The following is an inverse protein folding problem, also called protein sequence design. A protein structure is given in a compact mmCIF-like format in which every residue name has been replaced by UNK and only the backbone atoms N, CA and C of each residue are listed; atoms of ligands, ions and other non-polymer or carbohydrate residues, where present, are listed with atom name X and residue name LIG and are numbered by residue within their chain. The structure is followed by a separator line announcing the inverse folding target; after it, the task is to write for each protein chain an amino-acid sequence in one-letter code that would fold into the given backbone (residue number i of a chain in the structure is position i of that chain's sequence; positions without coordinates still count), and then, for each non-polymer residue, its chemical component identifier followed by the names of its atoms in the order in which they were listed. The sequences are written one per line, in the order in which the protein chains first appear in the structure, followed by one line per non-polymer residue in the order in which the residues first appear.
data_IF_326451854800
#
_entry.id   IF_326451854800
#
_cell.length_a   1.000
_cell.length_b   1.000
_cell.length_c   1.000
_cell.angle_alpha   90.00
_cell.angle_beta   90.00
_cell.angle_gamma   90.00
#
_symmetry.space_group_name_H-M   'P 1'
#
loop_
_entity.id
_entity.type
_entity.pdbx_description
1 polymer ?
#
# COMPACT_ATOMS: atom_id res chain seq x y z
N UNK A 1 9.81 81.30 -24.94
CA UNK A 1 9.23 80.78 -23.62
C UNK A 1 8.86 79.41 -24.52
N UNK A 2 9.78 78.68 -24.00
CA UNK A 2 9.24 77.56 -23.77
C UNK A 2 8.25 75.87 -24.22
N UNK A 3 8.63 74.77 -24.62
CA UNK A 3 9.48 73.81 -24.09
C UNK A 3 9.57 72.52 -24.57
N UNK A 4 10.68 71.74 -24.37
CA UNK A 4 11.04 70.44 -24.14
C UNK A 4 10.33 69.61 -24.40
N UNK A 5 10.52 67.93 -25.33
CA UNK A 5 10.36 66.51 -24.93
C UNK A 5 9.41 66.27 -25.00
N UNK A 6 9.20 64.51 -25.61
CA UNK A 6 10.14 63.90 -25.34
C UNK A 6 9.77 62.48 -26.48
N UNK A 7 10.62 61.73 -26.53
CA UNK A 7 10.52 60.68 -27.74
C UNK A 7 9.36 59.81 -26.23
N UNK A 8 8.99 58.30 -27.12
CA UNK A 8 8.49 56.93 -26.28
C UNK A 8 8.59 55.92 -27.88
N UNK A 9 9.89 55.01 -27.23
CA UNK A 9 9.67 53.59 -27.83
C UNK A 9 8.56 52.58 -27.87
N UNK A 10 8.36 51.97 -28.88
CA UNK A 10 7.62 50.91 -29.00
C UNK A 10 8.47 49.55 -28.46
N UNK A 11 8.82 49.07 -27.78
CA UNK A 11 9.26 47.52 -28.00
C UNK A 11 8.32 46.59 -28.10
N UNK A 12 8.46 45.60 -28.74
CA UNK A 12 7.43 44.20 -28.82
C UNK A 12 8.00 43.20 -27.93
N UNK A 13 7.69 43.02 -26.57
CA UNK A 13 7.61 42.45 -25.53
C UNK A 13 6.87 41.80 -25.44
N UNK A 14 5.63 40.33 -25.92
CA UNK A 14 4.66 39.59 -25.56
C UNK A 14 4.69 38.05 -25.87
N UNK A 15 5.63 37.77 -26.75
CA UNK A 15 5.87 36.18 -27.07
C UNK A 15 7.36 35.27 -26.28
N UNK A 16 7.94 36.18 -25.09
CA UNK A 16 8.89 35.33 -24.72
C UNK A 16 8.17 34.66 -23.03
N UNK A 17 7.42 35.29 -22.93
CA UNK A 17 6.85 35.15 -21.18
C UNK A 17 5.94 33.96 -21.09
N UNK A 18 5.28 33.73 -22.34
CA UNK A 18 4.56 32.41 -22.04
C UNK A 18 5.34 31.20 -22.42
N UNK A 19 6.21 30.75 -22.75
CA UNK A 19 7.11 30.11 -23.17
C UNK A 19 8.02 29.55 -21.73
N UNK A 20 7.88 30.23 -20.42
CA UNK A 20 8.83 29.79 -19.56
C UNK A 20 7.40 29.21 -18.71
N UNK A 21 6.23 29.08 -18.93
CA UNK A 21 5.65 28.82 -17.81
C UNK A 21 5.02 26.97 -18.18
N UNK A 22 5.66 26.84 -19.19
CA UNK A 22 5.22 25.21 -20.17
C UNK A 22 6.48 24.49 -19.46
N UNK A 23 8.13 24.88 -18.80
CA UNK A 23 8.76 24.56 -18.60
C UNK A 23 8.82 23.02 -17.22
N UNK A 24 8.34 23.24 -16.08
CA UNK A 24 7.96 22.84 -15.22
C UNK A 24 7.85 21.19 -15.41
N UNK A 25 6.50 20.95 -16.28
CA UNK A 25 5.84 19.90 -16.59
C UNK A 25 6.59 18.62 -17.21
N UNK A 26 7.57 19.74 -18.52
CA UNK A 26 8.16 18.78 -19.27
C UNK A 26 9.76 18.07 -18.79
N UNK A 27 9.96 18.94 -18.03
CA UNK A 27 11.48 18.66 -17.21
C UNK A 27 11.13 17.38 -15.92
N UNK A 28 9.72 17.66 -15.30
CA UNK A 28 9.36 16.37 -14.60
C UNK A 28 9.16 15.14 -15.17
N UNK A 29 8.21 15.39 -16.71
CA UNK A 29 7.93 14.28 -17.51
C UNK A 29 9.28 13.40 -18.04
N UNK A 30 10.25 14.31 -18.38
CA UNK A 30 11.58 13.68 -18.69
C UNK A 30 12.78 12.80 -17.52
N UNK A 31 12.49 13.57 -16.16
CA UNK A 31 13.10 13.26 -15.07
C UNK A 31 11.91 11.75 -14.76
N UNK A 32 11.09 11.90 -14.95
CA UNK A 32 10.23 10.88 -14.44
C UNK A 32 10.27 9.52 -15.38
N UNK A 33 10.23 9.69 -16.77
CA UNK A 33 10.64 8.78 -17.76
C UNK A 33 12.01 8.10 -17.67
N UNK A 34 12.88 9.21 -17.65
CA UNK A 34 14.67 8.31 -17.58
C UNK A 34 14.58 7.56 -16.10
N UNK A 35 13.95 7.70 -14.72
CA UNK A 35 14.11 7.04 -13.97
C UNK A 35 13.39 5.59 -13.99
N UNK A 36 12.44 5.83 -14.77
CA UNK A 36 11.97 4.64 -15.38
C UNK A 36 12.83 3.53 -16.58
N UNK A 37 13.08 4.24 -17.22
CA UNK A 37 14.19 3.34 -18.30
C UNK A 37 15.03 2.66 -17.68
N UNK A 38 15.96 4.04 -16.79
CA UNK A 38 17.31 3.21 -15.72
C UNK A 38 16.35 2.14 -14.50
N UNK A 39 15.56 2.33 -14.24
CA UNK A 39 14.65 0.55 -13.31
C UNK A 39 14.57 -0.26 -14.22
N UNK A 40 14.17 -0.01 -15.13
CA UNK A 40 14.17 -1.27 -16.57
C UNK A 40 15.93 -1.48 -16.79
N UNK A 41 16.73 -0.82 -17.01
CA UNK A 41 18.01 -1.40 -17.17
C UNK A 41 18.44 -2.42 -16.02
N UNK A 42 18.04 -1.15 -15.55
CA UNK A 42 18.71 -2.15 -13.85
C UNK A 42 18.22 -3.41 -13.33
N UNK A 43 16.37 -3.99 -13.83
CA UNK A 43 16.33 -4.96 -13.73
C UNK A 43 16.39 -6.51 -14.96
N UNK A 44 16.94 -5.66 -16.12
CA UNK A 44 17.68 -6.45 -17.31
C UNK A 44 18.51 -7.13 -16.53
N UNK A 45 19.83 -6.07 -16.09
CA UNK A 45 21.18 -6.40 -15.71
C UNK A 45 21.15 -7.42 -14.44
N UNK A 46 19.79 -7.22 -13.23
CA UNK A 46 19.70 -7.81 -12.82
C UNK A 46 19.69 -9.52 -12.85
N UNK A 47 18.31 -9.87 -13.77
CA UNK A 47 18.33 -11.23 -14.34
C UNK A 47 19.12 -11.33 -15.41
N UNK A 48 19.96 -10.62 -15.60
CA UNK A 48 21.37 -11.13 -16.20
C UNK A 48 22.68 -11.62 -15.31
N UNK A 49 22.13 -11.31 -14.19
CA UNK A 49 23.44 -12.20 -12.92
C UNK A 49 24.16 -11.07 -12.63
N UNK A 50 24.10 -9.67 -13.23
CA UNK A 50 24.96 -8.51 -13.14
C UNK A 50 24.66 -7.72 -12.22
N UNK A 51 24.80 -8.17 -10.71
CA UNK A 51 23.93 -7.44 -9.63
C UNK A 51 24.85 -6.27 -9.47
N UNK A 52 25.87 -6.27 -9.83
CA UNK A 52 26.67 -5.10 -9.06
C UNK A 52 26.35 -3.86 -10.63
N UNK A 53 26.53 -3.60 -11.55
CA UNK A 53 25.84 -2.97 -12.91
C UNK A 53 24.72 -2.87 -12.38
N UNK A 54 23.78 -3.52 -12.00
CA UNK A 54 21.78 -3.35 -12.10
C UNK A 54 22.06 -2.26 -10.70
N UNK A 55 22.78 -1.97 -10.04
CA UNK A 55 22.82 -0.97 -8.53
C UNK A 55 22.88 0.29 -9.25
N UNK A 56 23.94 0.56 -9.84
CA UNK A 56 23.91 2.19 -10.81
C UNK A 56 22.48 2.76 -11.38
N UNK A 57 22.22 2.02 -12.38
CA UNK A 57 20.97 2.55 -12.56
C UNK A 57 19.59 2.64 -11.62
N UNK A 58 19.85 1.96 -10.45
CA UNK A 58 18.57 2.22 -9.58
C UNK A 58 18.89 3.33 -8.91
N UNK A 59 20.23 3.19 -8.25
CA UNK A 59 20.44 4.57 -7.47
C UNK A 59 19.87 5.88 -8.39
N UNK A 60 20.61 5.52 -10.08
CA UNK A 60 20.36 6.74 -10.49
C UNK A 60 18.79 7.34 -10.70
N UNK A 61 18.11 6.44 -11.12
CA UNK A 61 16.78 5.67 -10.92
C UNK A 61 15.91 6.68 -10.02
N UNK A 62 16.04 6.68 -8.88
CA UNK A 62 16.32 6.77 -7.42
C UNK A 62 16.12 8.40 -7.31
N UNK A 63 17.35 8.81 -7.64
CA UNK A 63 17.81 10.47 -7.14
C UNK A 63 16.36 11.01 -8.82
N UNK A 64 17.01 11.01 -9.72
CA UNK A 64 15.80 11.34 -10.98
C UNK A 64 14.29 11.16 -10.23
N UNK A 65 13.48 10.26 -9.86
CA UNK A 65 12.32 10.02 -9.35
C UNK A 65 12.26 10.88 -8.35
N UNK A 66 13.18 11.17 -7.02
CA UNK A 66 13.63 11.96 -5.93
C UNK A 66 13.11 13.89 -6.49
N UNK A 67 14.47 13.63 -7.32
CA UNK A 67 13.80 15.21 -7.88
C UNK A 67 13.28 15.65 -8.59
N UNK A 68 12.22 14.85 -8.76
CA UNK A 68 11.25 15.33 -9.66
C UNK A 68 9.83 15.20 -8.88
N UNK A 69 9.82 14.92 -7.49
CA UNK A 69 9.03 14.91 -6.76
C UNK A 69 9.47 16.52 -5.63
N UNK A 70 10.20 16.59 -5.64
CA UNK A 70 11.17 17.63 -4.57
C UNK A 70 10.71 18.89 -5.07
N UNK A 71 10.27 19.57 -6.07
CA UNK A 71 9.90 20.71 -6.46
C UNK A 71 8.75 20.47 -6.89
N UNK A 72 7.49 20.82 -5.72
CA UNK A 72 6.43 21.68 -6.14
C UNK A 72 6.57 23.38 -7.06
N UNK A 73 6.23 23.41 -8.25
CA UNK A 73 6.14 24.69 -8.36
C UNK A 73 4.80 24.83 -8.09
N UNK A 74 4.72 25.66 -6.61
CA UNK A 74 3.49 26.24 -6.32
C UNK A 74 2.32 27.01 -7.62
N UNK A 75 1.52 26.14 -7.78
CA UNK A 75 0.30 27.13 -8.71
C UNK A 75 -0.66 27.24 -7.88
N UNK A 76 -0.61 28.65 -7.28
CA UNK A 76 -1.24 29.55 -6.69
C UNK A 76 -1.61 30.05 -8.30
N UNK A 77 -2.72 29.53 -8.95
CA UNK A 77 -3.61 30.24 -9.57
C UNK A 77 -4.75 31.02 -8.68
N UNK A 78 -4.98 31.92 -9.33
CA UNK A 78 -5.58 33.34 -8.53
C UNK A 78 -7.05 32.54 -9.16
N UNK A 79 -8.16 32.03 -8.29
CA UNK A 79 -9.62 32.29 -8.81
C UNK A 79 -10.46 33.38 -8.48
N UNK A 80 -10.53 34.00 -8.97
CA UNK A 80 -11.37 34.71 -9.47
C UNK A 80 -12.56 34.57 -10.41
N UNK A 81 -13.16 34.06 -9.79
CA UNK A 81 -13.90 33.02 -10.50
C UNK A 81 -15.48 33.39 -9.70
N UNK A 82 -16.88 33.76 -10.13
CA UNK A 82 -17.94 33.74 -9.49
C UNK A 82 -18.67 32.56 -9.18
N UNK A 83 -19.75 32.62 -7.99
CA UNK A 83 -20.49 31.20 -7.93
C UNK A 83 -21.48 31.00 -8.18
N UNK A 84 -21.48 29.79 -8.99
CA UNK A 84 -22.73 28.83 -9.76
C UNK A 84 -22.19 27.52 -10.23
N UNK A 85 -22.98 26.60 -9.75
CA UNK A 85 -23.22 25.57 -10.71
C UNK A 85 -22.28 24.07 -9.77
N UNK A 86 -23.32 23.23 -9.73
CA UNK A 86 -23.17 21.89 -9.31
C UNK A 86 -21.69 20.96 -10.13
N UNK A 87 -20.88 21.60 -9.73
CA UNK A 87 -19.35 20.40 -10.27
C UNK A 87 -18.77 19.11 -9.04
N UNK A 88 -18.71 18.03 -9.66
CA UNK A 88 -18.22 16.53 -8.89
C UNK A 88 -17.25 16.92 -8.13
N UNK A 89 -16.94 16.55 -7.42
CA UNK A 89 -15.49 17.01 -5.96
C UNK A 89 -14.85 17.40 -7.04
N UNK A 90 -13.69 18.21 -7.24
CA UNK A 90 -12.54 18.15 -7.58
C UNK A 90 -11.32 17.70 -6.91
N UNK A 91 -10.54 16.85 -7.45
CA UNK A 91 -9.65 15.86 -6.21
C UNK A 91 -8.55 16.75 -5.94
N UNK A 92 -8.22 18.15 -6.73
CA UNK A 92 -6.83 18.25 -6.82
C UNK A 92 -6.85 19.75 -5.84
N UNK A 93 -8.05 20.33 -5.59
CA UNK A 93 -7.99 21.48 -4.81
C UNK A 93 -7.56 21.68 -3.10
N UNK A 94 -7.65 20.42 -2.76
CA UNK A 94 -7.60 20.16 -0.83
C UNK A 94 -5.76 19.95 -0.76
N UNK A 95 -5.03 19.91 -1.37
CA UNK A 95 -3.73 19.79 -0.90
C UNK A 95 -3.55 21.06 0.32
N UNK A 96 -4.30 20.86 1.13
CA UNK A 96 -3.90 21.88 2.11
C UNK A 96 -2.86 21.03 3.15
N UNK A 97 -1.63 21.15 2.80
CA UNK A 97 -0.58 20.42 3.62
C UNK A 97 -0.49 20.90 5.15
N UNK A 98 -1.36 19.65 5.84
CA UNK A 98 -1.82 19.99 7.09
C UNK A 98 -0.21 20.05 8.30
N UNK A 99 0.00 20.91 9.00
CA UNK A 99 0.87 21.68 9.76
C UNK A 99 1.50 20.61 10.28
N UNK A 100 2.63 19.98 9.78
CA UNK A 100 3.65 19.24 10.56
C UNK A 100 3.51 19.42 11.96
N UNK A 101 3.13 18.77 12.60
CA UNK A 101 3.79 18.54 14.21
C UNK A 101 5.39 19.28 14.60
N UNK A 102 5.87 19.68 14.41
CA UNK A 102 7.04 20.39 14.58
C UNK A 102 7.70 19.40 15.60
N UNK A 103 8.62 18.82 14.73
CA UNK A 103 9.30 17.67 15.36
C UNK A 103 10.58 17.58 16.40
N UNK A 104 9.95 17.25 17.30
CA UNK A 104 11.13 17.16 18.53
C UNK A 104 12.33 15.87 18.11
N UNK A 105 13.22 16.88 18.21
CA UNK A 105 14.73 16.14 17.71
C UNK A 105 14.59 14.41 17.85
N UNK A 106 14.51 14.77 19.30
CA UNK A 106 14.63 12.79 19.64
C UNK A 106 13.65 12.06 19.27
N UNK A 107 12.83 12.60 18.89
CA UNK A 107 11.44 11.58 18.17
C UNK A 107 12.07 11.10 16.43
N UNK A 108 12.35 12.09 16.02
CA UNK A 108 13.07 12.06 15.01
C UNK A 108 14.11 11.01 15.07
N UNK A 109 15.20 11.46 15.91
CA UNK A 109 16.66 9.90 15.89
C UNK A 109 15.79 8.68 16.28
N UNK A 110 14.69 8.73 17.12
CA UNK A 110 14.05 7.07 17.42
C UNK A 110 13.53 6.61 15.76
N UNK A 111 12.80 7.49 14.65
CA UNK A 111 12.41 7.45 14.10
C UNK A 111 13.32 7.04 12.88
N UNK A 112 14.64 7.58 12.35
CA UNK A 112 15.58 7.00 11.83
C UNK A 112 16.41 5.94 12.57
N UNK A 113 16.91 5.66 13.75
CA UNK A 113 17.27 4.40 14.09
C UNK A 113 16.21 3.16 13.96
N UNK A 114 14.89 4.01 14.16
CA UNK A 114 14.35 1.93 13.32
C UNK A 114 14.06 2.09 12.26
N UNK A 115 14.00 2.92 11.60
CA UNK A 115 14.16 2.71 9.86
C UNK A 115 15.58 2.01 9.36
N UNK A 116 17.07 2.43 10.06
CA UNK A 116 17.70 1.84 10.01
C UNK A 116 17.96 0.60 10.07
N UNK A 117 17.71 0.20 11.34
CA UNK A 117 17.61 -1.16 11.89
C UNK A 117 16.56 -2.09 10.98
N UNK A 118 15.11 -1.30 11.01
CA UNK A 118 14.85 -2.80 9.76
C UNK A 118 15.24 -2.46 8.39
N UNK A 119 15.85 -1.52 7.76
CA UNK A 119 16.64 -2.21 6.58
C UNK A 119 17.38 -2.85 6.61
N UNK A 120 18.34 -3.05 8.12
CA UNK A 120 19.88 -3.74 7.87
C UNK A 120 19.11 -5.09 8.09
N UNK A 121 18.03 -5.47 9.19
CA UNK A 121 17.47 -7.03 9.27
C UNK A 121 16.41 -7.39 7.89
N UNK A 122 16.42 -6.20 7.32
CA UNK A 122 15.05 -6.57 5.95
C UNK A 122 16.70 -7.09 5.08
N UNK A 123 17.25 -7.03 4.62
CA UNK A 123 18.79 -6.68 3.85
C UNK A 123 19.39 -8.29 4.43
N UNK A 124 19.26 -8.29 5.69
CA UNK A 124 20.04 -9.67 6.32
C UNK A 124 19.30 -10.95 5.88
N UNK A 125 17.67 -10.56 6.36
CA UNK A 125 17.10 -11.27 5.42
C UNK A 125 17.05 -11.85 4.25
N UNK A 126 17.06 -10.62 3.62
CA UNK A 126 17.70 -11.09 2.08
C UNK A 126 18.28 -11.62 1.69
N UNK A 127 19.78 -11.43 1.94
CA UNK A 127 21.19 -12.41 2.49
C UNK A 127 21.21 -13.82 2.37
N UNK A 128 19.96 -14.28 3.72
CA UNK A 128 19.88 -15.38 4.15
C UNK A 128 19.17 -16.47 3.40
N UNK A 129 17.92 -15.90 2.87
CA UNK A 129 17.23 -16.50 1.86
C UNK A 129 17.87 -17.69 0.90
N UNK A 130 19.13 -17.08 0.34
CA UNK A 130 19.38 -17.85 -1.13
C UNK A 130 20.33 -18.84 -0.55
N UNK A 131 21.01 -18.54 0.87
CA UNK A 131 21.55 -20.07 1.62
C UNK A 131 21.04 -21.20 1.89
N UNK A 132 19.71 -21.37 1.63
CA UNK A 132 18.70 -22.57 1.60
C UNK A 132 18.61 -22.73 3.27
N UNK A 133 17.51 -23.92 3.59
CA UNK A 133 17.30 -24.52 4.84
C UNK A 133 18.31 -24.64 5.79
N UNK A 134 17.99 -24.36 7.13
CA UNK A 134 17.73 -23.58 7.78
C UNK A 134 17.19 -22.40 7.87
N UNK A 135 16.17 -21.52 7.15
CA UNK A 135 16.31 -20.23 7.06
C UNK A 135 15.18 -19.49 8.45
N UNK A 136 15.34 -20.01 9.22
CA UNK A 136 14.38 -19.82 10.65
C UNK A 136 14.74 -17.97 10.78
N UNK A 137 16.22 -17.60 11.16
CA UNK A 137 16.99 -16.29 10.90
C UNK A 137 16.31 -15.54 9.69
N UNK A 138 16.37 -15.94 8.86
CA UNK A 138 15.89 -14.93 7.73
C UNK A 138 14.39 -14.75 7.46
N UNK A 139 13.60 -15.86 8.26
CA UNK A 139 11.99 -15.23 8.54
C UNK A 139 11.92 -14.30 9.44
N UNK A 140 12.85 -14.66 10.64
CA UNK A 140 12.77 -13.51 12.05
C UNK A 140 13.30 -12.53 11.51
N UNK A 141 14.32 -11.94 10.69
CA UNK A 141 14.85 -10.98 9.95
C UNK A 141 13.59 -9.99 9.64
N UNK A 142 13.10 -10.78 8.54
CA UNK A 142 11.89 -10.31 8.04
C UNK A 142 10.31 -10.03 8.57
N UNK A 143 9.98 -11.03 9.55
CA UNK A 143 9.11 -10.55 10.31
C UNK A 143 9.71 -9.58 11.34
N UNK A 144 10.52 -8.98 11.67
CA UNK A 144 10.92 -8.15 12.53
C UNK A 144 10.72 -6.70 11.90
N UNK A 145 11.63 -6.54 10.52
CA UNK A 145 11.58 -5.42 9.74
C UNK A 145 10.39 -4.73 9.55
N UNK A 146 9.35 -5.68 9.10
CA UNK A 146 8.26 -4.99 8.96
C UNK A 146 7.41 -4.00 10.20
N UNK A 147 7.14 -4.59 10.77
CA UNK A 147 6.65 -3.92 12.20
C UNK A 147 7.50 -2.56 12.72
N UNK A 148 9.21 -2.76 12.27
CA UNK A 148 9.55 -1.89 12.80
C UNK A 148 9.92 -0.81 11.76
N UNK A 149 9.59 -0.83 10.37
CA UNK A 149 9.59 -0.06 9.16
C UNK A 149 8.44 0.89 9.40
N UNK A 150 7.37 0.03 9.79
CA UNK A 150 5.88 0.52 10.03
C UNK A 150 5.92 1.25 10.99
N UNK A 151 6.37 1.00 12.49
CA UNK A 151 6.76 2.27 13.84
C UNK A 151 7.58 3.34 13.37
N UNK A 152 8.77 3.13 12.60
CA UNK A 152 9.85 4.45 12.22
C UNK A 152 8.50 5.21 11.04
N UNK A 153 7.91 4.68 10.33
CA UNK A 153 6.80 5.24 9.27
C UNK A 153 5.91 6.07 9.93
N UNK A 154 5.41 5.53 11.24
CA UNK A 154 4.02 6.25 11.82
C UNK A 154 4.65 7.23 13.03
N UNK A 155 6.09 7.11 13.33
CA UNK A 155 7.28 8.09 14.52
C UNK A 155 7.38 9.23 13.17
N UNK A 156 7.49 8.99 12.25
CA UNK A 156 7.83 10.58 11.08
C UNK A 156 6.74 11.09 11.01
N UNK A 157 5.37 10.89 11.24
CA UNK A 157 4.51 11.53 11.39
C UNK A 157 4.31 12.52 12.62
N UNK A 158 4.48 11.93 13.92
CA UNK A 158 4.09 12.07 15.00
C UNK A 158 3.22 11.51 15.75
N UNK A 159 2.29 10.42 14.92
CA UNK A 159 1.38 9.39 15.18
C UNK A 159 1.34 8.67 16.46
N UNK A 160 2.76 7.66 16.16
CA UNK A 160 3.01 7.09 17.04
C UNK A 160 3.28 7.44 18.73
N UNK A 161 3.74 8.81 18.73
CA UNK A 161 3.78 9.53 20.03
C UNK A 161 2.45 10.19 20.40
N UNK A 162 1.58 10.13 19.37
CA UNK A 162 0.16 11.27 19.54
C UNK A 162 -0.62 10.22 20.80
N UNK A 163 -0.60 8.85 19.58
CA UNK A 163 -1.28 7.68 20.18
C UNK A 163 -0.86 7.24 21.94
N UNK A 164 0.64 6.73 21.85
CA UNK A 164 0.49 6.71 23.19
C UNK A 164 0.42 7.90 24.03
N UNK A 165 0.65 9.42 24.09
CA UNK A 165 -0.15 10.37 24.66
C UNK A 165 -1.20 10.33 24.86
N UNK A 166 -1.85 10.01 23.74
CA UNK A 166 -4.03 9.97 24.02
C UNK A 166 -3.76 8.74 25.45
N UNK A 167 -3.04 7.60 24.90
CA UNK A 167 -3.50 6.47 26.12
C UNK A 167 -2.80 6.94 27.32
N UNK A 168 -1.69 7.85 27.48
CA UNK A 168 -1.53 7.90 28.98
C UNK A 168 -2.50 8.75 29.62
N UNK A 169 -3.02 9.99 28.56
CA UNK A 169 -3.80 11.01 29.10
C UNK A 169 -5.10 10.84 29.55
N UNK A 170 -5.49 9.21 29.45
CA UNK A 170 -6.81 8.73 29.70
C UNK A 170 -7.92 9.30 29.06
N UNK A 171 -7.96 9.55 27.68
CA UNK A 171 -9.08 10.22 26.94
C UNK A 171 -10.40 9.61 27.29
N UNK A 172 -11.06 10.88 27.83
CA UNK A 172 -12.77 10.46 27.89
C UNK A 172 -13.33 10.30 26.16
N UNK A 173 -13.97 9.10 25.75
CA UNK A 173 -14.40 8.83 24.14
C UNK A 173 -15.81 8.95 24.68
N UNK A 174 -16.68 10.39 24.17
CA UNK A 174 -17.72 10.66 23.86
C UNK A 174 -17.81 10.44 22.44
N UNK A 175 -19.17 8.84 22.19
CA UNK A 175 -19.28 8.37 21.62
C UNK A 175 -21.23 8.82 21.10
N UNK A 176 -21.32 9.56 19.84
CA UNK A 176 -22.06 10.23 19.29
C UNK A 176 -22.70 9.18 18.62
N UNK A 177 -24.40 8.23 18.74
CA UNK A 177 -24.62 7.50 18.45
C UNK A 177 -24.42 7.67 16.81
N UNK A 178 -24.82 8.52 16.12
CA UNK A 178 -24.98 8.94 14.26
C UNK A 178 -23.39 8.62 13.86
N UNK A 179 -22.03 8.99 15.03
CA UNK A 179 -20.32 8.59 14.16
C UNK A 179 -20.93 7.01 14.45
N UNK A 180 -21.92 6.19 15.34
CA UNK A 180 -21.29 4.73 15.38
C UNK A 180 -22.61 4.06 14.19
N UNK A 181 -23.34 4.78 13.43
CA UNK A 181 -24.28 3.72 12.58
C UNK A 181 -23.68 3.06 11.15
N UNK A 182 -22.74 4.01 10.67
CA UNK A 182 -21.32 3.28 9.87
C UNK A 182 -20.94 1.65 10.42
N UNK A 183 -20.54 2.08 11.71
CA UNK A 183 -19.79 0.88 12.17
C UNK A 183 -20.40 -0.12 12.33
N UNK A 184 -21.74 -0.09 12.83
CA UNK A 184 -22.56 -1.30 13.17
C UNK A 184 -22.94 -2.04 11.87
N UNK A 185 -23.54 -0.76 11.17
CA UNK A 185 -23.65 -1.22 9.54
C UNK A 185 -22.72 -2.12 8.94
N UNK A 186 -21.51 -2.05 8.92
CA UNK A 186 -20.35 -2.44 8.89
C UNK A 186 -20.50 -3.70 9.43
N UNK A 187 -20.62 -3.76 11.01
CA UNK A 187 -20.70 -5.28 11.51
C UNK A 187 -21.54 -5.98 10.95
N UNK A 188 -22.64 -5.70 10.65
CA UNK A 188 -24.06 -6.25 10.48
C UNK A 188 -23.22 -6.98 8.88
N UNK A 189 -22.66 -6.49 7.84
CA UNK A 189 -22.46 -6.93 6.42
C UNK A 189 -21.09 -8.04 6.58
N UNK A 190 -20.15 -7.18 8.05
CA UNK A 190 -18.89 -8.92 8.41
C UNK A 190 -19.68 -10.02 9.17
N UNK A 191 -20.38 -9.73 9.82
CA UNK A 191 -21.47 -11.31 10.20
C UNK A 191 -22.02 -11.75 9.03
N UNK A 192 -22.88 -11.14 8.31
CA UNK A 192 -23.68 -11.78 7.55
C UNK A 192 -22.37 -12.25 5.80
N UNK A 193 -21.09 -11.90 5.98
CA UNK A 193 -20.19 -11.97 5.33
C UNK A 193 -19.74 -13.10 5.28
N UNK A 194 -18.83 -13.49 7.28
CA UNK A 194 -18.55 -14.51 7.60
C UNK A 194 -19.67 -15.87 7.57
N UNK A 195 -21.17 -15.67 8.23
CA UNK A 195 -22.26 -16.42 7.99
C UNK A 195 -21.86 -17.00 6.48
N UNK A 196 -22.11 -16.30 5.56
CA UNK A 196 -22.33 -17.04 4.03
C UNK A 196 -20.68 -17.31 3.71
N UNK A 197 -19.51 -17.14 4.15
CA UNK A 197 -18.12 -18.04 4.10
C UNK A 197 -17.79 -18.99 4.77
N UNK A 198 -18.82 -19.37 5.99
CA UNK A 198 -18.12 -20.11 7.46
C UNK A 198 -19.12 -21.41 7.15
N UNK A 199 -20.40 -21.34 6.69
CA UNK A 199 -21.55 -22.16 6.86
C UNK A 199 -20.82 -23.40 5.80
N UNK A 200 -21.23 -24.18 6.36
CA UNK A 200 -20.65 -25.67 6.08
C UNK A 200 -19.36 -25.76 5.00
N UNK A 201 -18.30 -25.05 5.82
CA UNK A 201 -17.17 -25.22 5.43
C UNK A 201 -16.43 -26.50 5.27
N UNK A 202 -16.77 -27.26 5.79
CA UNK A 202 -16.11 -28.81 5.67
C UNK A 202 -16.76 -29.63 4.65
N UNK A 203 -18.36 -29.09 4.13
CA UNK A 203 -18.91 -29.89 2.81
C UNK A 203 -19.04 -29.13 1.72
N UNK A 204 -18.92 -27.27 1.83
CA UNK A 204 -19.06 -26.65 0.57
C UNK A 204 -17.70 -26.15 0.32
N UNK A 205 -17.03 -25.78 -0.63
CA UNK A 205 -17.44 -26.47 -1.81
C UNK A 205 -17.30 -28.04 -1.60
N UNK A 206 -17.83 -29.07 -2.47
CA UNK A 206 -18.12 -30.53 -2.53
C UNK A 206 -16.63 -31.09 -2.98
N UNK A 207 -15.91 -31.88 -2.03
CA UNK A 207 -14.52 -32.37 -2.59
C UNK A 207 -13.21 -31.29 -1.67
N UNK A 208 -12.26 -32.02 -2.37
CA UNK A 208 -10.85 -31.44 -1.89
C UNK A 208 -10.26 -31.07 -3.26
N UNK A 209 -10.00 -29.82 -3.68
CA UNK A 209 -9.25 -29.51 -4.93
C UNK A 209 -7.43 -29.92 -4.09
N UNK A 210 -6.93 -30.46 -5.50
CA UNK A 210 -5.19 -30.81 -5.32
C UNK A 210 -4.78 -29.48 -4.67
N UNK A 211 -5.08 -28.19 -5.21
CA UNK A 211 -4.09 -27.13 -4.80
C UNK A 211 -4.30 -26.67 -3.30
N UNK A 212 -5.66 -27.13 -2.89
CA UNK A 212 -5.92 -26.61 -1.22
C UNK A 212 -5.56 -28.35 -0.81
N UNK A 213 -5.44 -29.47 -1.07
CA UNK A 213 -4.85 -30.44 -0.28
C UNK A 213 -3.21 -30.04 -0.32
N UNK A 214 -2.84 -29.61 -1.09
CA UNK A 214 -0.94 -29.07 -1.60
C UNK A 214 -0.98 -28.34 -0.67
N UNK A 215 -1.56 -27.20 -0.39
CA UNK A 215 -1.71 -25.86 0.53
C UNK A 215 -1.46 -26.73 2.27
N UNK A 216 -2.45 -27.46 2.53
CA UNK A 216 -2.39 -28.22 3.74
C UNK A 216 -1.65 -28.80 4.05
N UNK A 217 -0.91 -29.78 2.73
CA UNK A 217 0.17 -30.99 3.21
C UNK A 217 1.07 -29.67 3.30
N UNK A 218 1.42 -28.85 2.92
CA UNK A 218 2.97 -28.14 2.87
C UNK A 218 2.67 -27.46 4.39
N UNK A 219 1.70 -26.75 4.49
CA UNK A 219 1.36 -26.11 6.40
C UNK A 219 2.00 -27.13 6.91
N UNK A 220 1.24 -28.44 7.10
CA UNK A 220 1.64 -29.50 8.17
C UNK A 220 3.74 -29.36 8.25
N UNK A 221 4.50 -29.78 7.01
CA UNK A 221 5.74 -29.76 7.00
C UNK A 221 6.17 -28.71 7.66
N UNK A 222 5.62 -27.29 7.13
CA UNK A 222 5.58 -25.82 7.88
C UNK A 222 5.83 -26.13 9.58
N UNK A 223 4.54 -26.70 9.67
CA UNK A 223 4.51 -26.87 11.65
C UNK A 223 5.57 -27.67 12.09
N UNK A 224 5.78 -28.69 11.69
CA UNK A 224 6.79 -29.75 11.98
C UNK A 224 8.17 -29.59 11.64
N UNK A 225 8.64 -28.43 10.95
CA UNK A 225 9.53 -27.84 10.61
C UNK A 225 10.07 -26.38 9.99
N UNK A 226 9.48 -25.62 11.20
CA UNK A 226 9.34 -24.07 10.73
C UNK A 226 10.54 -23.50 10.04
N UNK A 227 11.78 -24.12 10.59
CA UNK A 227 12.96 -23.51 9.90
C UNK A 227 13.06 -23.72 8.54
N UNK A 228 12.94 -25.41 8.37
CA UNK A 228 12.96 -24.81 6.90
C UNK A 228 12.15 -24.81 5.64
N UNK A 229 11.46 -23.92 6.13
CA UNK A 229 10.44 -22.93 5.49
C UNK A 229 10.99 -22.29 4.18
N UNK A 230 10.82 -22.44 2.70
CA UNK A 230 11.22 -21.67 1.56
C UNK A 230 10.31 -20.81 1.32
N UNK A 231 10.85 -19.82 0.76
CA UNK A 231 10.33 -18.43 0.11
C UNK A 231 9.03 -19.14 -1.13
N UNK A 232 9.66 -19.94 -1.77
CA UNK A 232 8.75 -20.13 -2.59
C UNK A 232 8.24 -22.01 -2.16
N UNK A 233 7.12 -22.07 -2.70
CA UNK A 233 6.41 -23.73 -2.32
C UNK A 233 7.35 -24.51 -3.42
N UNK A 234 7.98 -25.62 -3.43
CA UNK A 234 8.03 -26.00 -4.58
C UNK A 234 7.30 -27.02 -6.03
N UNK A 235 6.45 -27.34 -5.08
CA UNK A 235 5.31 -28.00 -5.95
C UNK A 235 4.39 -26.70 -6.82
N UNK A 236 3.60 -25.69 -6.09
CA UNK A 236 3.22 -24.55 -7.14
C UNK A 236 4.09 -23.52 -7.40
N UNK A 237 5.64 -23.37 -7.31
CA UNK A 237 6.33 -22.35 -7.41
C UNK A 237 5.53 -20.56 -6.74
N UNK A 238 4.53 -20.96 -5.68
CA UNK A 238 3.74 -19.26 -5.29
C UNK A 238 4.60 -19.10 -3.62
N UNK A 239 4.14 -17.83 -3.61
CA UNK A 239 5.20 -17.62 -2.16
C UNK A 239 4.61 -17.98 -0.74
N UNK A 240 5.10 -18.73 0.10
CA UNK A 240 4.83 -19.42 1.17
C UNK A 240 4.24 -18.58 2.58
N UNK A 241 3.91 -17.55 2.26
CA UNK A 241 3.53 -16.25 3.43
C UNK A 241 1.97 -16.85 3.56
N UNK A 242 1.58 -17.33 2.29
CA UNK A 242 -0.09 -17.74 2.61
C UNK A 242 -0.08 -18.82 3.79
N UNK A 243 0.67 -19.78 4.03
CA UNK A 243 1.30 -21.18 3.92
C UNK A 243 0.76 -21.32 5.24
N UNK A 244 2.10 -20.13 6.23
CA UNK A 244 1.82 -20.12 7.29
C UNK A 244 0.59 -19.88 8.20
N UNK A 245 -0.29 -18.98 8.25
CA UNK A 245 -1.46 -19.07 9.33
C UNK A 245 -2.27 -20.37 8.67
N UNK A 246 -2.00 -20.84 7.33
CA UNK A 246 -2.30 -22.51 7.56
C UNK A 246 -1.81 -23.39 8.57
N UNK A 247 -0.54 -23.05 8.47
CA UNK A 247 0.67 -23.88 9.43
C UNK A 247 0.09 -23.88 10.80
N UNK A 248 -0.34 -22.51 11.17
CA UNK A 248 -1.00 -21.88 12.81
C UNK A 248 -2.23 -22.61 12.85
N UNK A 249 -3.45 -22.82 11.85
CA UNK A 249 -4.51 -23.37 12.29
C UNK A 249 -4.76 -24.90 12.26
N UNK A 250 -3.25 -25.40 11.40
CA UNK A 250 -3.09 -26.85 11.60
C UNK A 250 -2.68 -27.10 13.16
N UNK A 251 -1.79 -26.21 14.02
CA UNK A 251 -0.99 -26.35 14.86
C UNK A 251 -2.39 -26.30 15.91
N UNK A 252 -3.01 -25.33 16.02
CA UNK A 252 -4.72 -24.79 16.57
C UNK A 252 -5.49 -26.03 16.65
N UNK A 253 -5.99 -26.67 15.60
CA UNK A 253 -7.37 -27.26 15.20
C UNK A 253 -6.61 -28.77 14.73
N UNK A 254 -5.61 -28.86 14.35
CA UNK A 254 -5.41 -30.04 14.00
C UNK A 254 -5.67 -30.22 11.84
N UNK A 255 -5.35 -31.14 11.68
CA UNK A 255 -4.84 -31.49 10.11
C UNK A 255 -6.31 -31.28 9.38
N UNK A 256 -7.40 -30.34 8.74
CA UNK A 256 -8.68 -30.60 8.26
C UNK A 256 -8.69 -29.85 6.94
N UNK A 257 -9.68 -30.29 6.11
CA UNK A 257 -10.32 -29.66 5.16
C UNK A 257 -10.51 -27.79 5.32
N UNK A 258 -11.02 -27.98 6.23
CA UNK A 258 -11.49 -26.44 6.78
C UNK A 258 -10.39 -25.38 7.50
N UNK A 259 -8.79 -26.38 7.90
CA UNK A 259 -8.12 -25.89 8.20
C UNK A 259 -7.71 -24.46 7.36
N UNK A 260 -7.62 -24.82 5.79
CA UNK A 260 -6.42 -23.73 4.62
C UNK A 260 -8.26 -22.79 4.65
N UNK A 261 -9.38 -23.51 4.28
CA UNK A 261 -10.77 -22.79 4.44
C UNK A 261 -11.06 -21.55 5.45
N UNK A 262 -10.80 -21.74 6.75
CA UNK A 262 -11.12 -21.09 7.43
C UNK A 262 -9.64 -19.61 7.24
N UNK A 263 -8.29 -19.86 6.53
CA UNK A 263 -7.80 -18.59 6.34
C UNK A 263 -7.97 -17.92 5.09
N UNK A 264 -9.02 -18.87 4.15
CA UNK A 264 -9.04 -18.03 2.85
C UNK A 264 -10.24 -17.03 3.35
N UNK A 265 -11.11 -17.52 4.39
CA UNK A 265 -12.58 -16.85 4.80
C UNK A 265 -11.84 -15.84 5.79
N UNK A 266 -10.99 -15.55 6.07
CA UNK A 266 -10.40 -14.58 6.76
C UNK A 266 -9.67 -13.70 6.04
N UNK A 267 -9.43 -14.04 5.01
CA UNK A 267 -8.63 -12.96 3.71
C UNK A 267 -9.47 -12.45 3.18
N UNK A 268 -10.91 -12.94 2.78
CA UNK A 268 -12.16 -12.67 1.95
C UNK A 268 -12.88 -11.95 3.28
N UNK A 269 -12.92 -12.04 4.62
CA UNK A 269 -13.51 -10.81 5.22
C UNK A 269 -12.62 -9.48 5.47
N UNK A 270 -11.32 -9.79 5.73
CA UNK A 270 -10.42 -8.90 5.44
C UNK A 270 -10.76 -8.03 4.34
N UNK A 271 -11.16 -8.55 3.16
CA UNK A 271 -11.23 -8.07 1.83
C UNK A 271 -12.72 -6.75 1.96
N UNK A 272 -13.49 -7.60 2.30
CA UNK A 272 -15.01 -6.58 2.49
C UNK A 272 -14.15 -5.43 3.48
N UNK A 273 -13.70 -5.48 4.45
CA UNK A 273 -13.37 -4.57 5.32
C UNK A 273 -12.60 -3.40 4.71
N UNK A 274 -11.73 -3.61 3.41
CA UNK A 274 -10.57 -3.25 3.12
C UNK A 274 -11.15 -2.31 1.85
N UNK A 275 -12.66 -2.97 1.26
CA UNK A 275 -13.73 -2.20 0.54
C UNK A 275 -14.20 -0.92 1.14
N UNK A 276 -14.62 -1.48 2.54
CA UNK A 276 -15.56 -0.45 3.19
C UNK A 276 -14.57 0.91 3.64
N UNK A 277 -13.22 0.75 3.73
CA UNK A 277 -12.50 2.04 3.99
C UNK A 277 -11.90 2.51 3.01
N UNK A 278 -11.67 1.80 1.99
CA UNK A 278 -11.42 2.43 0.28
C UNK A 278 -12.80 3.24 0.05
N UNK A 279 -13.42 2.78 0.18
CA UNK A 279 -14.81 3.22 -0.70
C UNK A 279 -15.55 4.54 0.14
N UNK A 280 -15.16 3.76 1.71
CA UNK A 280 -15.50 5.51 2.54
C UNK A 280 -14.79 6.40 2.48
N UNK A 281 -13.22 6.56 2.04
CA UNK A 281 -12.99 7.17 1.81
C UNK A 281 -12.61 8.40 0.70
N UNK A 282 -13.11 7.39 -0.51
CA UNK A 282 -13.47 7.94 -1.49
C UNK A 282 -14.86 8.78 -1.79
N UNK A 283 -16.39 7.99 -1.47
CA UNK A 283 -17.76 8.37 -1.32
C UNK A 283 -18.51 8.28 -0.63
N UNK A 284 -17.50 8.19 0.63
CA UNK A 284 -18.28 8.38 2.20
C UNK A 284 -19.42 7.26 2.22
N UNK A 285 -19.51 7.26 3.90
CA UNK A 285 -20.34 5.88 4.22
C UNK A 285 -20.84 5.26 4.14
N UNK A 286 -22.01 6.00 3.36
CA UNK A 286 -23.35 5.28 2.47
C UNK A 286 -22.98 4.20 1.77
N UNK A 287 -21.66 5.28 0.59
CA UNK A 287 -21.59 4.29 -0.57
C UNK A 287 -20.51 3.03 -0.07
N UNK A 288 -19.86 3.08 0.76
CA UNK A 288 -19.21 2.23 1.75
C UNK A 288 -19.44 1.18 2.33
N UNK A 289 -20.75 1.15 3.03
CA UNK A 289 -21.79 0.16 3.21
C UNK A 289 -22.17 -0.68 1.79
N UNK A 290 -22.70 -0.41 0.89
CA UNK A 290 -23.15 -0.78 -0.31
C UNK A 290 -22.04 -1.44 -0.85
N UNK A 291 -20.56 -0.62 -0.63
CA UNK A 291 -19.77 -1.69 -1.31
C UNK A 291 -19.04 -2.70 -0.32
N UNK A 292 -19.64 -2.96 0.85
CA UNK A 292 -18.81 -3.82 1.44
C UNK A 292 -20.12 -5.08 1.15
N UNK A 293 -21.44 -4.50 1.06
CA UNK A 293 -22.50 -5.29 0.80
C UNK A 293 -22.42 -6.32 -0.32
N UNK A 294 -22.01 -5.65 -1.34
CA UNK A 294 -21.72 -6.21 -2.20
C UNK A 294 -20.53 -7.18 -2.40
N UNK A 295 -19.41 -6.50 -2.03
CA UNK A 295 -18.14 -7.26 -1.81
C UNK A 295 -19.17 -8.83 -0.86
N UNK A 296 -19.38 -8.50 0.17
CA UNK A 296 -20.24 -9.91 0.96
C UNK A 296 -20.88 -10.29 0.24
N UNK A 297 -21.43 -10.40 0.05
CA UNK A 297 -22.43 -11.01 -1.13
C UNK A 297 -22.17 -11.94 -2.82
N UNK A 298 -21.06 -11.11 -2.91
CA UNK A 298 -20.29 -11.14 -4.51
C UNK A 298 -20.05 -12.57 -4.68
N UNK A 299 -20.58 -13.66 -5.85
CA UNK A 299 -20.15 -14.84 -6.17
C UNK A 299 -18.92 -15.17 -6.19
N UNK A 300 -18.35 -14.56 -6.71
CA UNK A 300 -16.96 -14.58 -7.29
C UNK A 300 -15.68 -14.44 -5.43
N UNK A 301 -16.10 -13.41 -4.94
CA UNK A 301 -15.35 -13.61 -3.20
C UNK A 301 -15.65 -14.51 -2.28
N UNK A 302 -16.88 -14.60 -2.61
CA UNK A 302 -17.31 -16.05 -1.49
C UNK A 302 -16.22 -17.34 -2.01
N UNK A 303 -16.76 -17.73 -3.36
CA UNK A 303 -16.33 -18.80 -3.86
C UNK A 303 -14.55 -18.92 -3.56
N UNK A 304 -13.82 -17.80 -4.07
CA UNK A 304 -12.31 -17.84 -4.01
C UNK A 304 -12.01 -18.12 -2.16
N UNK A 305 -13.06 -17.05 -1.24
CA UNK A 305 -12.95 -17.16 0.31
C UNK A 305 -13.42 -18.28 1.15
N UNK A 306 -13.61 -19.60 0.22
CA UNK A 306 -14.82 -20.67 0.40
C UNK A 306 -12.95 -21.84 0.13
N UNK A 307 -12.16 -21.51 -0.44
CA UNK A 307 -11.18 -22.49 -0.98
C UNK A 307 -10.02 -22.16 -0.81
N UNK A 308 -9.28 -22.95 0.17
CA UNK A 308 -7.73 -22.77 1.10
C UNK A 308 -6.83 -22.72 -0.34
N UNK A 309 -7.02 -21.45 -0.93
CA UNK A 309 -6.04 -21.32 -2.18
C UNK A 309 -5.59 -19.59 -1.85
N UNK A 310 -4.81 -19.29 -2.40
CA UNK A 310 -3.65 -17.81 -2.65
C UNK A 310 -4.48 -16.77 -3.14
N UNK A 311 -5.13 -16.97 -3.79
CA UNK A 311 -5.84 -16.32 -5.11
C UNK A 311 -6.84 -15.28 -4.05
N UNK A 312 -7.46 -15.55 -3.05
CA UNK A 312 -8.59 -14.65 -2.43
C UNK A 312 -7.54 -13.40 -1.76
N UNK A 313 -6.20 -13.44 -1.61
CA UNK A 313 -5.45 -13.15 -0.62
C UNK A 313 -5.18 -11.22 -1.27
N UNK A 314 -5.41 -11.87 -2.98
CA UNK A 314 -4.90 -10.19 -4.20
C UNK A 314 -6.34 -9.06 -3.66
N UNK A 315 -7.49 -9.59 -3.84
CA UNK A 315 -8.71 -8.50 -3.31
C UNK A 315 -8.54 -7.72 -2.25
N UNK A 316 -8.05 -8.56 -1.08
CA UNK A 316 -7.90 -7.64 0.13
C UNK A 316 -6.05 -6.75 -0.11
N UNK A 317 -5.35 -7.16 -0.39
CA UNK A 317 -3.95 -5.89 -0.80
C UNK A 317 -4.34 -5.38 -1.41
N UNK A 318 -5.21 -5.60 -2.73
CA UNK A 318 -5.24 -4.73 -3.49
C UNK A 318 -6.18 -3.70 -3.17
N UNK A 319 -7.54 -3.46 -2.39
CA UNK A 319 -7.97 -2.45 -1.96
C UNK A 319 -7.81 -2.09 -0.88
N UNK A 320 -6.57 -2.93 0.24
CA UNK A 320 -6.04 -1.58 1.45
C UNK A 320 -4.32 -0.98 0.57
N UNK A 321 -3.75 -1.33 -0.48
CA UNK A 321 -3.06 -0.09 -1.13
C UNK A 321 -3.25 0.51 -2.14
N UNK A 322 -4.39 0.51 -2.83
CA UNK A 322 -5.36 1.30 -3.29
C UNK A 322 -5.56 2.79 -1.83
N UNK A 323 -6.46 1.96 -0.73
CA UNK A 323 -6.97 3.03 -0.09
C UNK A 323 -5.74 3.55 0.48
N UNK A 324 -4.47 3.25 0.57
CA UNK A 324 -3.68 3.41 1.49
C UNK A 324 -2.98 4.85 0.63
N UNK A 325 -2.58 4.34 -0.44
CA UNK A 325 -2.10 5.17 -1.65
C UNK A 325 -2.81 6.55 -2.07
N UNK A 326 -4.63 5.75 -1.86
CA UNK A 326 -5.44 7.22 -2.30
C UNK A 326 -5.34 8.41 -0.94
N UNK A 327 -4.82 7.61 0.26
CA UNK A 327 -4.74 8.31 1.62
C UNK A 327 -3.49 9.22 1.52
N UNK A 328 -2.42 8.91 0.92
CA UNK A 328 -1.10 8.71 0.98
C UNK A 328 -1.04 10.44 -0.26
N UNK A 329 -1.76 10.32 -1.36
CA UNK A 329 -1.53 11.38 -2.03
C UNK A 329 -2.56 12.12 -1.61
N UNK A 330 -3.89 11.56 -0.90
CA UNK A 330 -4.27 13.10 -0.66
C UNK A 330 -3.94 14.52 0.80
N UNK A 331 -3.36 13.80 1.19
CA UNK A 331 -2.48 13.68 2.68
C UNK A 331 -1.31 14.73 2.90
N UNK A 332 -0.27 13.68 1.65
CA UNK A 332 1.15 14.04 1.42
C UNK A 332 1.66 13.50 2.61
N UNK A 333 1.32 12.46 3.25
CA UNK A 333 1.78 12.16 4.66
C UNK A 333 2.77 10.55 4.55
N UNK A 334 3.89 11.05 4.93
CA UNK A 334 5.48 9.78 5.01
C UNK A 334 4.91 8.87 5.41
N UNK A 335 4.21 8.37 6.55
CA UNK A 335 3.77 7.20 6.97
C UNK A 335 2.58 6.29 6.17
N UNK A 336 1.83 7.30 5.31
CA UNK A 336 0.67 6.21 4.42
C UNK A 336 1.83 5.71 3.21
N UNK A 337 2.29 6.49 2.39
CA UNK A 337 3.05 6.02 1.24
C UNK A 337 4.08 4.56 1.90
N UNK A 338 4.70 4.66 3.00
CA UNK A 338 5.76 3.37 3.77
C UNK A 338 4.51 2.66 4.07
N UNK A 339 3.38 2.56 4.63
CA UNK A 339 2.36 1.99 4.79
C UNK A 339 1.64 1.23 3.42
N UNK A 340 1.49 2.17 2.24
CA UNK A 340 0.93 1.46 1.12
C UNK A 340 2.22 0.82 0.43
N UNK A 341 3.33 1.01 0.24
CA UNK A 341 4.56 0.27 -0.13
C UNK A 341 4.42 -1.25 0.66
N UNK A 342 4.64 -0.79 1.94
CA UNK A 342 4.60 -2.01 2.94
C UNK A 342 3.18 -2.97 2.64
N UNK A 343 2.18 -2.57 2.60
CA UNK A 343 0.68 -3.99 2.57
C UNK A 343 0.84 -4.24 1.44
N UNK A 344 1.69 -3.46 -0.06
CA UNK A 344 1.97 -3.65 -1.63
C UNK A 344 2.70 -4.80 -1.55
N UNK A 345 3.65 -4.30 -0.83
CA UNK A 345 4.85 -5.72 -0.87
C UNK A 345 4.70 -7.15 -0.03
N UNK A 346 3.83 -7.14 1.18
CA UNK A 346 2.85 -8.28 1.55
C UNK A 346 1.95 -8.65 0.63
N UNK A 347 1.60 -8.15 -0.23
CA UNK A 347 0.75 -8.84 -1.02
C UNK A 347 1.59 -9.87 -2.40
N UNK A 348 2.55 -9.04 -2.50
CA UNK A 348 3.54 -10.05 -3.26
C UNK A 348 3.87 -11.47 -2.91
N UNK A 349 3.91 -11.27 -1.31
CA UNK A 349 4.17 -12.43 -0.94
C UNK A 349 3.10 -13.10 -0.20
N UNK A 350 2.00 -12.86 -0.39
CA UNK A 350 0.88 -13.59 -0.64
C UNK A 350 0.44 -14.16 -1.40
N UNK A 351 0.76 -13.40 -2.55
CA UNK A 351 0.22 -14.45 -3.85
C UNK A 351 0.92 -13.53 -5.40
N UNK A 352 1.47 -14.86 -6.53
CA UNK A 352 2.27 -14.17 -7.50
C UNK A 352 1.69 -13.07 -8.45
N UNK A 353 0.64 -13.36 -8.37
CA UNK A 353 -0.49 -12.41 -9.47
C UNK A 353 -0.55 -10.99 -8.90
N UNK A 354 -0.12 -10.70 -7.65
CA UNK A 354 -0.09 -9.10 -7.05
C UNK A 354 0.93 -8.62 -7.48
N UNK A 355 1.97 -9.31 -8.33
CA UNK A 355 3.32 -8.57 -8.86
C UNK A 355 3.26 -7.72 -10.00
N UNK A 356 1.46 -7.52 -10.50
CA UNK A 356 1.26 -6.57 -11.44
C UNK A 356 0.82 -5.35 -11.00
N UNK A 357 0.44 -5.56 -9.64
CA UNK A 357 -0.13 -4.55 -8.80
C UNK A 357 0.92 -2.78 -8.56
N UNK A 358 2.25 -3.21 -8.25
CA UNK A 358 3.01 -1.78 -8.48
C UNK A 358 3.23 -1.10 -9.62
N UNK A 359 2.43 -1.59 -10.94
CA UNK A 359 2.65 -1.33 -12.49
C UNK A 359 1.22 -0.24 -12.08
N UNK A 360 0.07 -0.90 -11.84
CA UNK A 360 -0.88 -0.03 -11.58
C UNK A 360 -0.83 1.00 -10.24
N UNK A 361 -0.08 0.92 -9.50
CA UNK A 361 0.50 2.33 -8.61
C UNK A 361 0.99 3.19 -9.18
N UNK A 362 1.83 2.65 -10.01
CA UNK A 362 3.24 3.47 -10.82
C UNK A 362 2.58 4.23 -11.77
N UNK A 363 1.49 3.48 -12.41
CA UNK A 363 0.51 4.15 -13.49
C UNK A 363 0.20 5.30 -12.59
N UNK A 364 -0.62 5.14 -11.66
CA UNK A 364 -1.12 6.08 -11.24
C UNK A 364 -0.57 7.30 -10.62
N UNK A 365 0.58 7.14 -9.85
CA UNK A 365 1.22 8.05 -8.93
C UNK A 365 2.04 8.64 -10.31
N UNK A 366 2.13 8.23 -11.66
CA UNK A 366 2.67 8.89 -12.38
C UNK A 366 2.13 10.02 -13.21
N UNK A 367 0.61 9.62 -12.87
CA UNK A 367 -0.52 10.07 -13.61
C UNK A 367 -0.53 11.57 -13.08
N UNK A 368 -0.71 11.10 -11.76
CA UNK A 368 -1.01 12.27 -10.55
C UNK A 368 0.28 13.13 -10.24
N UNK A 369 1.69 12.73 -10.76
CA UNK A 369 2.97 13.65 -10.69
C UNK A 369 2.84 14.26 -11.91
N UNK A 370 1.85 13.98 -13.27
CA UNK A 370 2.49 14.59 -14.42
C UNK A 370 0.58 15.87 -14.21
N UNK A 371 -0.13 15.28 -14.43
CA UNK A 371 -1.70 16.18 -14.01
C UNK A 371 -1.89 16.21 -12.55
#
# INVERSE_FOLDING_TARGET
MTSQSSAGDSEPGSSSENMRQHRPAALRFVLVMSALALAIVGQALLVSGNVLWAITPYVVAVIAITTAVSNPTVSSGDSTGSPGDDAAPDISSNIRAHPAHAFRRPERLWAIGLMLLALALMAASLYLFPKGPPNALAWWFFGISVPLATASALAFDGRLFSLIGKFRAGTEFTLAFSSLLPWLGLLAVLLLAALVRLYNLDGLPAGLWFDEADNINRAVIIRANPGATTVFTPSTNLPSLFLLPIALVVDLAGVSITTARLVSAAFGLGGVAAMFFLVRFMLGAHAALVAAFLTAVMRWDINWSRIGMHGITAPLFAALTAYLTFRAVRFGRRSDFVLAGGVMGLGMWFYASFRLFPLVIGLLLLHALVF
#
